data_IF_168927598467
#
_entry.id   IF_168927598467
#
_cell.length_a   1.000
_cell.length_b   1.000
_cell.length_c   1.000
_cell.angle_alpha   90.00
_cell.angle_beta   90.00
_cell.angle_gamma   90.00
#
_symmetry.space_group_name_H-M   'P 1'
#
loop_
_entity.id
_entity.type
_entity.pdbx_description
1 polymer ?
#
# COMPACT_ATOMS: atom_id res chain seq x y z
N UNK A 1 20.11 -0.62 6.23
CA UNK A 1 18.55 -0.55 6.27
C UNK A 1 17.69 -0.64 5.45
N UNK A 2 17.00 -1.00 5.65
CA UNK A 2 15.46 -0.94 4.79
C UNK A 2 14.82 -0.11 5.15
N UNK A 3 14.44 0.99 4.56
CA UNK A 3 13.36 2.61 5.01
C UNK A 3 12.27 2.46 4.64
N UNK A 4 11.53 1.19 3.50
CA UNK A 4 10.47 1.77 2.89
C UNK A 4 9.97 0.25 3.33
N UNK A 5 8.00 0.09 3.74
CA UNK A 5 7.68 -0.84 3.87
C UNK A 5 6.20 -0.64 3.32
N UNK A 6 6.37 -1.78 2.95
CA UNK A 6 4.81 -1.71 1.32
C UNK A 6 4.01 -3.24 2.42
N UNK A 7 3.12 -2.05 2.75
CA UNK A 7 1.86 -3.03 3.79
C UNK A 7 0.78 -3.59 2.63
N UNK A 8 0.26 -4.83 2.55
CA UNK A 8 -1.53 -4.95 2.40
C UNK A 8 -2.25 -5.83 3.14
N UNK A 9 -3.24 -5.36 2.94
CA UNK A 9 -4.08 -5.89 3.75
C UNK A 9 -5.54 -6.47 3.18
N UNK A 10 -6.42 -7.37 3.25
CA UNK A 10 -6.84 -8.30 3.34
C UNK A 10 -8.01 -8.58 4.53
N UNK A 11 -9.66 -8.74 4.17
CA UNK A 11 -9.92 -9.74 5.47
C UNK A 11 -9.84 -11.34 5.85
N UNK A 12 -8.81 -11.48 5.14
CA UNK A 12 -8.23 -13.23 5.21
C UNK A 12 -6.68 -13.30 4.96
N UNK A 13 -5.76 -12.09 4.58
CA UNK A 13 -4.62 -12.06 5.06
C UNK A 13 -3.85 -10.74 4.57
N UNK A 14 -2.80 -10.74 5.53
CA UNK A 14 -1.80 -9.21 5.46
C UNK A 14 -1.03 -9.68 5.04
N UNK A 15 -0.03 -8.94 3.95
CA UNK A 15 1.57 -9.06 4.02
C UNK A 15 2.27 -7.99 4.03
N UNK A 16 3.34 -7.64 3.81
CA UNK A 16 4.62 -6.97 4.45
C UNK A 16 5.89 -7.01 3.83
N UNK A 17 6.44 -6.38 3.21
CA UNK A 17 7.54 -6.44 2.33
C UNK A 17 8.61 -5.09 2.97
N UNK A 18 9.85 -4.81 3.11
CA UNK A 18 10.84 -3.86 3.35
C UNK A 18 11.80 -4.07 2.34
N UNK A 19 12.07 -2.58 2.25
CA UNK A 19 12.41 -2.11 0.61
C UNK A 19 13.64 -1.41 1.45
N UNK A 20 14.61 -1.34 0.15
CA UNK A 20 15.86 -0.17 0.74
C UNK A 20 15.40 1.41 -0.05
N UNK A 21 14.47 1.10 -1.40
CA UNK A 21 14.46 2.53 -2.14
C UNK A 21 13.28 2.85 -2.76
N UNK A 22 12.61 3.78 -2.86
CA UNK A 22 11.46 4.26 -2.96
C UNK A 22 10.98 3.31 -4.68
N UNK A 23 11.64 3.42 -5.27
CA UNK A 23 11.68 2.69 -6.72
C UNK A 23 10.81 1.41 -6.43
N UNK A 24 11.66 0.64 -5.52
CA UNK A 24 11.28 -1.28 -4.89
C UNK A 24 10.02 -0.80 -4.12
N UNK A 25 9.85 0.21 -3.56
CA UNK A 25 8.71 0.07 -3.21
C UNK A 25 7.48 0.34 -3.79
N UNK A 26 7.46 1.02 -4.86
CA UNK A 26 6.61 1.07 -5.60
C UNK A 26 6.27 0.26 -6.50
N UNK A 27 7.49 -0.48 -7.35
CA UNK A 27 6.80 -1.36 -7.72
C UNK A 27 6.39 -2.61 -7.42
N UNK A 28 6.89 -2.69 -5.71
CA UNK A 28 6.05 -4.26 -4.77
C UNK A 28 4.60 -3.18 -4.77
N UNK A 29 4.29 -2.33 -4.00
CA UNK A 29 3.03 -1.68 -3.99
C UNK A 29 2.00 -1.90 -5.25
N UNK A 30 2.65 -1.43 -6.59
CA UNK A 30 1.54 -2.27 -7.71
C UNK A 30 1.48 -3.44 -8.23
N UNK A 31 2.41 -4.47 -7.64
CA UNK A 31 2.01 -5.72 -7.65
C UNK A 31 0.96 -6.28 -6.90
N UNK A 32 0.80 -5.60 -5.27
CA UNK A 32 -0.02 -5.90 -4.96
C UNK A 32 -1.56 -4.97 -4.84
N UNK A 33 -1.35 -3.83 -5.53
CA UNK A 33 -2.31 -3.58 -5.51
C UNK A 33 -3.23 -4.31 -6.97
N UNK A 34 -2.37 -4.36 -8.03
CA UNK A 34 -2.73 -4.94 -9.53
C UNK A 34 -3.31 -6.66 -9.44
N UNK A 35 -2.88 -7.22 -8.08
CA UNK A 35 -2.82 -8.59 -7.88
C UNK A 35 -4.76 -8.93 -7.51
N UNK A 36 -5.16 -7.49 -7.00
CA UNK A 36 -6.70 -7.81 -6.69
C UNK A 36 -7.13 -8.92 -5.33
N UNK A 37 -6.12 -9.23 -4.99
CA UNK A 37 -6.05 -10.01 -3.40
C UNK A 37 -6.52 -9.23 -2.31
N UNK A 38 -5.65 -7.66 -2.28
CA UNK A 38 -5.88 -6.39 -1.39
C UNK A 38 -6.70 -6.11 -1.09
N UNK A 39 -7.29 -5.18 -0.15
CA UNK A 39 -8.49 -4.08 -0.20
C UNK A 39 -7.56 -2.99 -0.13
N UNK A 40 -6.63 -2.37 0.43
CA UNK A 40 -6.13 -1.60 1.15
C UNK A 40 -4.43 -2.05 0.62
N UNK A 41 -3.80 -1.48 -0.12
CA UNK A 41 -2.05 -1.27 -0.13
C UNK A 41 -1.52 0.10 0.35
N UNK A 42 -0.19 0.56 1.18
CA UNK A 42 0.23 1.94 1.50
C UNK A 42 1.54 1.23 1.54
N UNK A 43 2.40 2.63 1.15
CA UNK A 43 4.10 2.47 1.43
C UNK A 43 4.23 3.64 2.84
N UNK A 44 4.86 2.74 3.89
CA UNK A 44 5.50 4.06 4.84
C UNK A 44 6.84 3.56 5.25
N UNK A 45 7.36 4.96 6.09
CA UNK A 45 8.46 5.08 5.96
C UNK A 45 8.61 4.41 7.18
N UNK A 46 9.73 3.71 7.61
CA UNK A 46 10.00 2.77 8.72
C UNK A 46 10.41 3.77 9.57
N UNK A 47 10.75 4.52 9.63
CA UNK A 47 11.75 5.35 10.10
C UNK A 47 10.81 6.44 11.41
N UNK A 48 10.10 7.15 10.14
CA UNK A 48 8.63 7.95 10.92
C UNK A 48 7.37 7.69 10.87
N UNK A 49 6.89 6.55 10.13
CA UNK A 49 5.52 5.96 10.30
C UNK A 49 5.17 7.19 9.19
N UNK A 50 5.73 7.86 8.22
CA UNK A 50 5.03 8.45 7.08
C UNK A 50 4.35 7.84 6.43
N UNK A 51 3.47 7.92 5.56
CA UNK A 51 2.75 7.30 4.70
C UNK A 51 2.73 8.13 3.33
N UNK A 52 3.59 7.64 2.48
CA UNK A 52 3.96 8.17 1.08
C UNK A 52 2.64 7.95 0.00
N UNK A 53 2.15 6.48 0.21
CA UNK A 53 1.36 6.42 -0.80
C UNK A 53 -0.10 5.24 -0.46
N UNK A 54 -1.25 5.58 -0.66
CA UNK A 54 -2.15 4.91 -0.02
C UNK A 54 -3.06 4.42 -1.15
N UNK A 55 -3.93 3.49 -1.27
CA UNK A 55 -4.42 2.38 -2.14
C UNK A 55 -5.38 1.80 -1.10
N UNK A 56 -6.81 2.20 -1.58
CA UNK A 56 -7.78 1.55 -0.87
C UNK A 56 -9.50 1.34 -1.34
N UNK A 57 -9.80 0.03 -1.47
CA UNK A 57 -11.03 -0.06 -2.26
C UNK A 57 -11.77 -0.46 -0.76
N UNK A 58 -13.41 0.38 -1.05
CA UNK A 58 -14.09 0.02 0.20
C UNK A 58 -15.73 -0.42 -0.64
N UNK A 59 -17.15 -0.92 0.07
CA UNK A 59 -17.81 -1.02 -0.39
C UNK A 59 -18.89 -0.14 0.05
N UNK A 60 -19.80 0.75 -0.45
CA UNK A 60 -20.50 1.71 0.52
C UNK A 60 -21.68 1.75 -0.64
N UNK A 61 -22.92 1.22 0.01
CA UNK A 61 -24.64 1.56 -0.12
C UNK A 61 -24.36 1.00 -2.12
N UNK A 62 -24.00 -0.59 -1.61
CA UNK A 62 -23.60 -1.11 -2.87
C UNK A 62 -22.67 -1.03 -3.91
N UNK A 63 -22.14 0.32 -3.61
CA UNK A 63 -20.78 0.98 -4.82
C UNK A 63 -19.53 0.65 -4.43
N UNK A 64 -19.06 -0.05 -5.22
CA UNK A 64 -17.31 0.09 -5.47
C UNK A 64 -16.80 1.45 -5.08
N UNK A 65 -16.04 1.55 -3.97
CA UNK A 65 -15.37 3.04 -4.10
C UNK A 65 -13.58 2.76 -3.67
N UNK A 66 -13.18 3.09 -5.02
CA UNK A 66 -11.54 3.35 -4.75
C UNK A 66 -11.06 4.82 -4.44
N UNK A 67 -10.27 4.61 -3.62
CA UNK A 67 -9.09 5.72 -3.42
C UNK A 67 -8.05 5.41 -3.43
N UNK A 68 -6.80 6.37 -4.22
CA UNK A 68 -5.83 6.46 -4.47
C UNK A 68 -4.69 7.98 -3.87
N UNK A 69 -3.84 7.84 -3.54
CA UNK A 69 -2.95 9.30 -3.19
C UNK A 69 -1.70 8.99 -2.71
N UNK A 70 -0.84 10.03 -3.15
CA UNK A 70 0.33 10.29 -3.10
C UNK A 70 0.94 11.49 -2.14
N UNK A 71 2.02 10.98 -1.36
CA UNK A 71 2.21 12.50 -0.74
C UNK A 71 3.52 12.85 -1.57
N UNK A 72 3.77 13.96 -2.07
CA UNK A 72 4.54 14.41 -2.39
C UNK A 72 5.58 15.30 -1.43
N UNK A 73 6.96 14.39 -1.19
CA UNK A 73 7.54 14.89 0.07
C UNK A 73 8.72 15.10 -0.45
#
# INVERSE_FOLDING_TARGET
MKKFRVVAKSTVMDAEVNLRTMGEAEEMFEKFRDSGSYSKVYIMDNETGELYRTFDISVQNGSVMIQEWYTLG
#
